data_IF_924679862453
#
_entry.id   IF_924679862453
#
_cell.length_a   1.000
_cell.length_b   1.000
_cell.length_c   1.000
_cell.angle_alpha   90.00
_cell.angle_beta   90.00
_cell.angle_gamma   90.00
#
_symmetry.space_group_name_H-M   'P 1'
#
loop_
_entity.id
_entity.type
_entity.pdbx_description
1 polymer ?
#
# COMPACT_ATOMS: atom_id res chain seq x y z
N UNK A 1 -30.01 25.44 -34.18
CA UNK A 1 -31.61 25.53 -33.76
C UNK A 1 -31.77 25.41 -32.09
N UNK A 2 -32.22 26.33 -31.35
CA UNK A 2 -32.55 26.28 -30.14
C UNK A 2 -32.95 24.89 -29.55
N UNK A 3 -32.61 24.95 -28.32
CA UNK A 3 -33.08 23.96 -27.32
C UNK A 3 -32.31 24.61 -25.93
N UNK A 4 -32.88 25.39 -25.40
CA UNK A 4 -33.81 25.94 -23.89
C UNK A 4 -33.01 25.11 -22.96
N UNK A 5 -32.63 25.96 -22.00
CA UNK A 5 -32.26 25.84 -20.34
C UNK A 5 -33.87 25.71 -19.74
N UNK A 6 -33.89 24.96 -18.68
CA UNK A 6 -34.51 24.79 -17.20
C UNK A 6 -33.63 24.81 -16.29
N UNK A 7 -33.33 25.90 -15.59
CA UNK A 7 -33.11 25.92 -14.12
C UNK A 7 -34.35 25.51 -13.76
N UNK A 8 -34.38 24.42 -12.60
CA UNK A 8 -35.25 24.62 -10.96
C UNK A 8 -34.51 24.47 -10.03
N UNK A 9 -34.69 25.97 -9.35
CA UNK A 9 -35.08 26.17 -8.05
C UNK A 9 -35.87 25.10 -6.86
N UNK A 10 -35.48 24.86 -6.34
CA UNK A 10 -36.02 24.09 -4.34
C UNK A 10 -35.31 24.96 -3.52
N UNK A 11 -35.94 25.93 -3.09
CA UNK A 11 -35.74 26.69 -1.73
C UNK A 11 -37.02 25.99 -0.63
N UNK A 12 -36.39 26.73 0.68
CA UNK A 12 -37.50 25.89 2.24
C UNK A 12 -37.75 24.98 2.74
N UNK A 13 -37.47 24.79 3.79
CA UNK A 13 -38.01 25.89 4.63
C UNK A 13 -37.37 25.30 6.41
N UNK A 14 -36.59 26.60 6.79
CA UNK A 14 -36.44 25.88 8.85
C UNK A 14 -37.35 25.60 9.37
N UNK A 15 -37.26 24.82 10.61
CA UNK A 15 -38.14 25.10 11.95
C UNK A 15 -37.12 24.42 12.90
N UNK A 16 -36.30 25.54 13.42
CA UNK A 16 -36.39 25.76 15.00
C UNK A 16 -37.73 25.45 15.49
N UNK A 17 -37.81 24.47 16.47
CA UNK A 17 -38.63 24.47 18.60
C UNK A 17 -37.68 24.32 19.26
N UNK A 18 -37.07 25.43 19.93
CA UNK A 18 -36.95 25.51 21.09
C UNK A 18 -38.56 25.80 22.07
N UNK A 19 -38.36 24.52 23.46
CA UNK A 19 -39.15 25.14 24.27
C UNK A 19 -38.86 23.78 25.34
N UNK A 20 -38.48 24.38 26.47
CA UNK A 20 -38.27 24.49 27.93
C UNK A 20 -38.61 23.08 28.71
N UNK A 21 -38.09 22.79 29.78
CA UNK A 21 -38.08 21.82 30.77
C UNK A 21 -37.63 22.30 31.67
N UNK A 22 -38.01 23.49 32.56
CA UNK A 22 -37.36 24.00 34.05
C UNK A 22 -38.37 22.81 35.38
N UNK A 23 -37.47 22.27 36.00
CA UNK A 23 -37.84 21.55 37.10
C UNK A 23 -36.88 22.20 38.43
N UNK A 24 -37.20 22.96 39.43
CA UNK A 24 -36.37 23.63 40.32
C UNK A 24 -36.43 22.40 42.23
N UNK A 25 -35.36 22.61 42.51
CA UNK A 25 -35.33 22.83 44.06
C UNK A 25 -35.06 21.54 44.73
N UNK A 26 -34.51 21.24 46.04
CA UNK A 26 -33.98 21.40 46.65
C UNK A 26 -32.71 20.49 47.34
N UNK A 27 -31.73 21.61 47.96
CA UNK A 27 -30.57 21.29 48.44
C UNK A 27 -30.46 20.39 50.02
N UNK A 28 -29.55 18.99 50.27
CA UNK A 28 -29.31 18.92 51.56
C UNK A 28 -27.71 18.11 51.72
N UNK A 29 -26.69 18.63 52.46
CA UNK A 29 -25.95 17.65 53.30
C UNK A 29 -24.85 16.65 52.34
N UNK A 30 -23.83 17.46 52.27
CA UNK A 30 -22.23 16.80 52.94
C UNK A 30 -22.68 15.61 53.91
N UNK A 31 -21.83 14.78 52.96
CA UNK A 31 -20.91 14.26 54.19
C UNK A 31 -19.81 13.62 53.12
N UNK A 32 -18.71 13.83 53.91
CA UNK A 32 -17.33 13.63 53.86
C UNK A 32 -16.93 12.45 53.67
N UNK A 33 -16.31 12.00 52.75
CA UNK A 33 -15.69 11.05 53.01
C UNK A 33 -14.71 10.55 51.57
N UNK A 34 -13.30 10.70 51.42
CA UNK A 34 -12.07 10.19 51.05
C UNK A 34 -10.93 10.08 51.88
N UNK A 35 -9.93 9.61 51.78
CA UNK A 35 -10.38 8.21 50.54
C UNK A 35 -9.68 6.87 51.85
N UNK A 36 -9.76 5.93 50.76
CA UNK A 36 -9.48 5.01 51.08
C UNK A 36 -9.01 3.78 49.50
N UNK A 37 -7.73 4.13 49.79
CA UNK A 37 -6.89 3.63 48.62
C UNK A 37 -6.77 2.22 49.21
N UNK A 38 -7.01 1.22 48.58
CA UNK A 38 -6.45 0.00 48.88
C UNK A 38 -5.72 -0.50 47.66
N UNK A 39 -4.54 -0.33 47.78
CA UNK A 39 -3.26 -1.04 46.89
C UNK A 39 -3.63 -2.65 47.03
N UNK A 40 -4.17 -2.72 45.70
CA UNK A 40 -3.81 -4.50 45.28
C UNK A 40 -2.72 -4.34 45.07
N UNK A 41 -2.42 -5.81 45.56
CA UNK A 41 -1.22 -6.47 45.58
C UNK A 41 -1.14 -6.75 44.10
N UNK A 42 0.08 -6.41 43.39
CA UNK A 42 0.65 -6.67 41.62
C UNK A 42 1.43 -7.60 42.31
N UNK A 43 0.85 -8.89 41.95
CA UNK A 43 1.55 -10.36 41.82
C UNK A 43 2.52 -10.29 40.81
N UNK A 44 4.08 -9.95 41.13
CA UNK A 44 4.97 -9.66 40.28
C UNK A 44 5.40 -11.54 39.98
N UNK A 45 5.06 -11.97 38.56
CA UNK A 45 5.43 -12.70 38.10
C UNK A 45 6.58 -13.23 37.47
N UNK A 46 7.27 -13.55 38.25
CA UNK A 46 8.74 -13.93 37.28
C UNK A 46 8.91 -13.96 35.85
N UNK A 47 9.62 -13.27 35.72
CA UNK A 47 10.25 -13.50 34.47
C UNK A 47 11.31 -14.30 34.29
N UNK A 48 11.62 -15.59 33.30
CA UNK A 48 12.47 -16.23 32.70
C UNK A 48 13.36 -15.56 32.31
N UNK A 49 14.69 -15.40 32.54
CA UNK A 49 15.92 -15.12 31.32
C UNK A 49 16.61 -16.28 30.70
N UNK A 50 16.71 -16.19 29.21
CA UNK A 50 17.51 -16.86 28.59
C UNK A 50 17.34 -18.07 28.89
N UNK A 51 17.40 -17.96 27.13
CA UNK A 51 17.92 -18.63 26.41
C UNK A 51 17.89 -18.28 24.46
N UNK A 52 19.07 -17.68 24.43
CA UNK A 52 19.45 -17.51 22.70
C UNK A 52 19.33 -19.25 22.10
N UNK A 53 17.95 -18.91 21.41
CA UNK A 53 17.92 -20.15 20.68
C UNK A 53 17.95 -19.68 19.31
N UNK A 54 19.07 -20.29 18.45
CA UNK A 54 18.75 -19.97 17.19
C UNK A 54 18.48 -20.89 16.69
N UNK A 55 16.95 -21.77 16.63
CA UNK A 55 16.46 -22.41 15.49
C UNK A 55 16.18 -21.31 14.31
N UNK A 56 16.72 -22.50 13.46
CA UNK A 56 16.90 -22.36 11.75
C UNK A 56 15.68 -23.04 12.52
N UNK A 57 14.39 -22.00 12.18
CA UNK A 57 12.59 -22.62 11.38
C UNK A 57 12.74 -22.85 9.87
N UNK A 58 13.76 -23.65 9.67
CA UNK A 58 13.41 -24.06 8.10
C UNK A 58 11.93 -24.63 8.60
N UNK A 59 11.09 -24.28 8.84
CA UNK A 59 9.80 -24.86 8.44
C UNK A 59 8.78 -23.84 7.54
N UNK A 60 8.10 -24.03 6.56
CA UNK A 60 7.81 -23.15 5.23
C UNK A 60 6.74 -22.78 6.57
N UNK A 61 6.30 -21.68 7.00
CA UNK A 61 5.94 -21.36 7.88
C UNK A 61 4.57 -20.02 7.28
N UNK A 62 3.60 -20.85 6.96
CA UNK A 62 2.40 -20.35 6.03
C UNK A 62 1.99 -19.37 6.49
N UNK A 63 1.45 -17.84 5.78
CA UNK A 63 0.70 -16.82 6.08
C UNK A 63 -0.64 -17.13 5.66
N UNK A 64 -1.54 -17.08 6.63
CA UNK A 64 -3.02 -17.44 6.71
C UNK A 64 -3.77 -15.96 6.52
N UNK A 65 -4.43 -15.75 5.49
CA UNK A 65 -5.62 -14.73 5.55
C UNK A 65 -6.69 -14.48 6.35
N UNK A 66 -6.69 -13.53 7.46
CA UNK A 66 -7.64 -13.70 9.14
C UNK A 66 -9.44 -12.81 7.77
N UNK A 67 -8.70 -11.36 7.83
CA UNK A 67 -9.82 -10.33 7.77
C UNK A 67 -9.15 -9.42 6.45
N UNK A 68 -9.95 -8.47 5.93
CA UNK A 68 -9.40 -7.48 5.51
C UNK A 68 -10.16 -6.33 4.60
N UNK A 69 -10.06 -5.14 4.55
CA UNK A 69 -10.69 -3.74 3.96
C UNK A 69 -9.76 -3.07 3.27
N UNK A 70 -10.51 -2.66 2.22
CA UNK A 70 -9.75 -1.82 0.97
C UNK A 70 -10.81 -0.79 0.51
N UNK A 71 -10.32 0.68 0.58
CA UNK A 71 -11.05 1.81 0.36
C UNK A 71 -10.59 2.45 -0.71
N UNK A 72 -11.24 2.91 -1.60
CA UNK A 72 -10.88 3.56 -2.73
C UNK A 72 -11.71 4.56 -3.26
N UNK A 73 -11.80 6.21 -2.93
CA UNK A 73 -12.53 7.20 -2.91
C UNK A 73 -11.92 7.91 -4.61
N UNK A 74 -11.17 7.53 -5.16
CA UNK A 74 -10.17 8.40 -6.21
C UNK A 74 -9.26 9.32 -5.79
N UNK A 75 -9.52 9.94 -4.75
CA UNK A 75 -8.03 10.50 -3.69
C UNK A 75 -7.44 9.69 -3.15
N UNK A 76 -8.17 8.94 -2.44
CA UNK A 76 -7.21 7.59 -1.21
C UNK A 76 -7.44 7.02 -1.71
N UNK A 77 -6.02 5.80 -1.46
CA UNK A 77 -5.97 4.07 -1.41
C UNK A 77 -5.55 3.68 -0.34
N UNK A 78 -6.60 2.97 0.33
CA UNK A 78 -6.03 2.64 1.92
C UNK A 78 -6.41 1.00 1.72
N UNK A 79 -5.52 -0.08 2.25
CA UNK A 79 -5.42 -1.24 2.66
C UNK A 79 -5.53 -1.59 3.99
N UNK A 80 -5.96 -2.09 4.52
CA UNK A 80 -5.77 -3.02 5.88
C UNK A 80 -5.90 -4.49 5.99
N UNK A 81 -5.03 -5.31 6.20
CA UNK A 81 -4.86 -6.47 5.53
C UNK A 81 -4.59 -7.38 7.29
N UNK A 82 -5.46 -8.61 7.57
CA UNK A 82 -4.87 -9.35 8.82
C UNK A 82 -4.70 -10.34 8.46
N UNK A 83 -3.20 -11.12 9.03
CA UNK A 83 -2.84 -12.61 8.55
C UNK A 83 -2.53 -13.14 9.70
N UNK A 84 -2.55 -14.49 10.07
CA UNK A 84 -1.61 -15.20 10.99
C UNK A 84 -0.45 -15.90 10.49
N UNK A 85 0.76 -15.42 11.06
CA UNK A 85 2.11 -16.28 10.44
C UNK A 85 2.70 -16.60 11.92
N UNK A 86 2.63 -17.93 11.88
CA UNK A 86 3.35 -18.92 12.66
C UNK A 86 2.22 -18.56 13.90
N UNK A 87 3.28 -18.47 15.27
CA UNK A 87 2.59 -17.92 16.47
C UNK A 87 1.76 -16.14 16.67
N UNK A 88 2.37 -15.67 15.85
CA UNK A 88 1.90 -14.18 15.08
C UNK A 88 1.17 -13.51 14.05
N UNK A 89 0.56 -12.28 14.79
CA UNK A 89 -0.59 -12.04 13.97
C UNK A 89 -0.19 -10.63 13.38
N UNK A 90 -0.09 -10.54 12.17
CA UNK A 90 0.43 -9.46 11.42
C UNK A 90 -0.35 -8.93 10.13
N UNK A 91 -0.54 -7.39 10.07
CA UNK A 91 -1.28 -6.69 9.83
C UNK A 91 -0.49 -5.74 8.72
N UNK A 92 -1.01 -5.96 7.42
CA UNK A 92 -0.67 -5.42 5.86
C UNK A 92 -0.84 -4.23 6.05
N UNK A 93 -0.25 -2.78 5.47
CA UNK A 93 -0.74 -1.81 5.57
C UNK A 93 -0.41 -0.30 4.44
N UNK A 94 -1.28 -0.55 3.38
CA UNK A 94 -1.01 0.75 2.49
C UNK A 94 -2.25 2.00 3.04
N UNK A 95 -1.78 3.50 2.49
CA UNK A 95 -2.13 4.40 3.09
C UNK A 95 -2.36 5.10 1.42
N UNK A 96 -1.52 4.27 0.56
CA UNK A 96 -1.54 4.90 -0.82
C UNK A 96 -0.40 5.81 -0.80
N UNK A 97 0.25 6.26 0.40
CA UNK A 97 1.55 6.97 0.19
C UNK A 97 2.45 6.03 1.13
N UNK A 98 2.23 5.12 2.20
CA UNK A 98 3.29 4.42 2.75
C UNK A 98 2.69 3.22 2.83
N UNK A 99 3.18 1.66 3.22
CA UNK A 99 3.36 0.46 2.97
C UNK A 99 4.00 -0.12 3.72
N UNK A 100 3.53 -0.97 4.94
CA UNK A 100 4.08 -1.78 5.58
C UNK A 100 3.59 -2.95 6.04
N UNK A 101 4.18 -3.85 7.02
CA UNK A 101 3.78 -4.96 7.42
C UNK A 101 4.49 -4.93 9.23
N UNK A 102 2.86 -5.30 10.27
CA UNK A 102 3.77 -5.07 11.04
C UNK A 102 3.10 -6.05 12.63
N UNK A 103 3.37 -6.35 13.62
CA UNK A 103 2.83 -7.00 14.51
C UNK A 103 1.71 -6.05 14.98
N UNK A 104 0.23 -6.04 15.43
CA UNK A 104 -0.78 -5.16 15.92
C UNK A 104 -1.43 -5.48 17.25
N UNK A 105 -1.71 -4.55 17.43
CA UNK A 105 -3.11 -4.47 18.83
C UNK A 105 -4.23 -4.22 18.26
N UNK A 106 -5.06 -4.49 18.93
CA UNK A 106 -6.51 -3.86 18.79
C UNK A 106 -7.02 -3.19 19.92
N UNK A 107 -7.83 -2.07 19.90
CA UNK A 107 -8.39 -1.72 21.07
C UNK A 107 -9.92 -1.50 20.36
N UNK A 108 -10.53 -0.72 21.20
CA UNK A 108 -12.05 0.00 21.54
C UNK A 108 -11.98 1.31 21.23
N UNK A 109 -12.38 2.27 20.12
CA UNK A 109 -12.29 3.84 20.14
C UNK A 109 -13.63 4.41 19.65
N UNK A 110 -13.79 5.45 19.74
CA UNK A 110 -14.71 6.28 19.14
C UNK A 110 -14.34 7.42 18.33
N UNK A 111 -15.32 7.59 17.67
CA UNK A 111 -14.97 9.15 16.23
C UNK A 111 -15.26 10.30 17.37
N UNK A 112 -15.00 11.49 16.97
CA UNK A 112 -15.15 12.64 17.26
C UNK A 112 -16.53 13.03 17.51
N UNK A 113 -17.64 12.32 16.85
CA UNK A 113 -19.04 12.29 15.87
C UNK A 113 -19.96 11.04 17.19
N UNK A 114 -18.99 10.38 17.69
CA UNK A 114 -19.49 9.02 18.68
C UNK A 114 -19.40 7.65 18.02
N UNK A 115 -19.34 7.26 17.11
CA UNK A 115 -18.83 6.14 16.17
C UNK A 115 -17.52 5.28 16.90
N UNK A 116 -18.71 4.00 16.99
CA UNK A 116 -17.62 3.21 17.95
C UNK A 116 -17.14 2.07 16.55
N UNK A 117 -15.13 2.11 17.31
CA UNK A 117 -14.67 1.34 16.15
C UNK A 117 -13.91 0.43 16.74
N UNK A 118 -12.95 -0.13 15.58
CA UNK A 118 -11.98 -0.79 16.37
C UNK A 118 -10.62 0.05 15.72
N UNK A 119 -9.95 0.55 16.93
CA UNK A 119 -8.14 1.00 16.81
C UNK A 119 -7.22 -0.30 16.47
N UNK A 120 -6.55 -0.40 15.35
CA UNK A 120 -5.39 -0.80 15.11
C UNK A 120 -4.20 -0.60 15.28
N UNK A 121 -2.98 -0.39 16.38
CA UNK A 121 -1.90 0.20 16.47
C UNK A 121 -0.92 -0.87 16.16
N UNK A 122 0.19 -0.50 15.34
CA UNK A 122 1.47 -1.03 14.49
C UNK A 122 2.42 -1.45 15.66
N UNK A 123 2.90 -2.02 16.31
CA UNK A 123 4.33 -2.55 17.01
C UNK A 123 5.33 -1.73 16.52
N UNK A 124 6.11 -2.06 15.70
CA UNK A 124 7.21 -1.41 14.94
C UNK A 124 7.05 0.11 13.86
N UNK A 125 5.65 0.55 13.84
CA UNK A 125 5.69 2.05 13.27
C UNK A 125 4.39 2.48 14.09
N UNK A 126 4.54 3.71 13.99
CA UNK A 126 3.88 5.12 15.32
C UNK A 126 3.00 5.30 13.94
N UNK A 127 2.25 4.12 13.84
CA UNK A 127 0.61 4.25 12.85
C UNK A 127 -0.66 3.80 13.38
N UNK A 128 -1.53 4.18 13.35
CA UNK A 128 -2.81 4.10 13.39
C UNK A 128 -3.84 3.76 12.06
N UNK A 129 -4.55 2.31 12.47
CA UNK A 129 -5.74 2.70 11.60
C UNK A 129 -7.00 2.14 11.97
N UNK A 130 -8.05 2.57 11.83
CA UNK A 130 -9.14 2.06 12.46
C UNK A 130 -9.92 0.99 11.58
N UNK A 131 -11.07 0.09 11.63
CA UNK A 131 -12.46 -0.20 10.83
C UNK A 131 -13.76 -0.46 12.04
N UNK A 132 -14.30 -0.05 11.23
CA UNK A 132 -15.69 -0.39 12.21
C UNK A 132 -16.23 -1.77 10.70
N UNK A 133 -16.91 -2.78 11.30
CA UNK A 133 -17.57 -3.77 11.20
C UNK A 133 -18.53 -4.13 11.68
N UNK A 134 -19.94 -3.46 10.86
CA UNK A 134 -21.37 -3.48 11.62
C UNK A 134 -21.95 -4.58 11.49
N UNK A 135 -21.65 -5.61 11.11
CA UNK A 135 -21.92 -7.35 11.28
C UNK A 135 -23.12 -7.18 9.44
N UNK A 136 -23.67 -5.90 9.54
CA UNK A 136 -24.75 -5.67 8.55
C UNK A 136 -23.78 -5.78 7.00
N UNK A 137 -22.82 -5.76 6.85
CA UNK A 137 -22.07 -6.02 5.11
C UNK A 137 -21.31 -4.71 4.99
N UNK A 138 -21.88 -3.62 5.79
CA UNK A 138 -21.28 -2.02 5.58
C UNK A 138 -19.79 -2.52 6.71
N UNK A 139 -18.70 -1.99 5.61
CA UNK A 139 -17.12 -1.75 6.18
C UNK A 139 -16.74 -0.23 6.27
N UNK A 140 -16.06 0.14 7.02
CA UNK A 140 -15.39 1.12 6.94
C UNK A 140 -13.96 1.01 7.52
N UNK A 141 -12.96 1.69 6.52
CA UNK A 141 -11.15 2.47 7.23
C UNK A 141 -11.63 3.41 8.49
N UNK A 142 -10.89 3.72 9.20
CA UNK A 142 -10.73 4.87 9.53
C UNK A 142 -9.64 5.59 9.46
N UNK A 143 -9.20 6.46 9.21
CA UNK A 143 -7.50 7.12 9.34
C UNK A 143 -7.20 7.86 10.39
N UNK A 144 -5.92 8.37 10.78
CA UNK A 144 -5.40 8.77 12.03
C UNK A 144 -6.09 10.06 12.70
N UNK A 145 -6.81 10.71 11.59
CA UNK A 145 -7.44 12.14 11.73
C UNK A 145 -9.04 11.70 12.13
N UNK A 146 -9.30 10.33 12.08
CA UNK A 146 -10.74 10.22 12.65
C UNK A 146 -11.79 9.91 11.53
N UNK A 147 -11.38 10.31 9.96
CA UNK A 147 -11.94 10.37 8.68
C UNK A 147 -12.69 8.93 8.54
N UNK A 148 -13.96 8.95 7.81
CA UNK A 148 -14.16 7.46 7.64
C UNK A 148 -14.68 7.14 5.99
N UNK A 149 -13.98 5.87 5.55
CA UNK A 149 -14.27 6.36 3.95
C UNK A 149 -14.23 4.72 4.01
N UNK A 150 -15.46 4.52 3.19
CA UNK A 150 -16.12 3.12 2.80
C UNK A 150 -15.20 2.34 2.21
N UNK A 151 -15.17 1.15 2.68
CA UNK A 151 -14.51 0.05 2.74
C UNK A 151 -15.12 -0.86 2.22
N UNK A 152 -14.93 -2.21 0.93
CA UNK A 152 -14.82 -3.44 0.99
C UNK A 152 -14.11 -4.04 1.48
N UNK A 153 -14.92 -5.80 1.91
CA UNK A 153 -13.80 -6.59 2.41
C UNK A 153 -13.37 -7.20 1.47
N UNK A 154 -11.86 -7.67 1.62
CA UNK A 154 -10.91 -8.12 0.92
C UNK A 154 -11.49 -9.77 0.81
N UNK A 155 -11.21 -10.39 -0.02
CA UNK A 155 -11.04 -12.09 -0.14
C UNK A 155 -10.11 -12.83 -0.19
N UNK A 156 -9.62 -14.12 -0.50
CA UNK A 156 -8.15 -14.40 -0.16
C UNK A 156 -7.96 -14.09 -1.66
N UNK A 157 -8.67 -14.01 -2.83
CA UNK A 157 -8.70 -14.00 -4.18
C UNK A 157 -7.70 -12.22 -3.99
N UNK A 158 -8.03 -11.59 -3.25
CA UNK A 158 -7.47 -10.18 -3.31
C UNK A 158 -6.48 -9.68 -2.90
N UNK A 159 -6.02 -10.96 -1.99
CA UNK A 159 -4.47 -10.48 -1.13
C UNK A 159 -3.31 -11.63 -1.53
N UNK A 160 -3.47 -12.33 -2.68
CA UNK A 160 -2.05 -13.61 -3.47
C UNK A 160 -1.24 -12.93 -3.32
N UNK A 161 -1.24 -11.61 -3.93
CA UNK A 161 0.07 -10.63 -3.85
C UNK A 161 0.81 -10.56 -2.66
N UNK A 162 -0.45 -10.10 -1.28
CA UNK A 162 0.57 -9.62 -0.15
C UNK A 162 1.11 -10.80 0.45
N UNK A 163 1.29 -12.07 0.27
CA UNK A 163 1.61 -13.43 1.00
C UNK A 163 3.32 -13.28 0.44
N UNK A 164 3.58 -12.81 -0.51
CA UNK A 164 5.15 -12.57 -0.79
C UNK A 164 5.75 -11.28 0.58
N UNK A 165 4.70 -10.08 0.80
CA UNK A 165 5.13 -9.38 1.06
C UNK A 165 5.35 -9.49 2.74
N UNK A 166 4.31 -10.32 3.16
CA UNK A 166 4.36 -10.72 4.23
C UNK A 166 4.90 -11.71 4.82
N UNK A 167 5.37 -13.10 4.45
CA UNK A 167 6.50 -14.16 4.59
C UNK A 167 7.81 -13.42 3.94
N UNK A 168 7.62 -12.49 3.91
CA UNK A 168 9.37 -11.62 3.73
C UNK A 168 9.53 -10.43 4.72
N UNK A 169 8.63 -10.69 6.04
CA UNK A 169 8.66 -9.25 6.92
C UNK A 169 9.42 -9.43 8.32
N UNK A 170 10.41 -9.33 8.70
CA UNK A 170 10.82 -8.61 10.22
C UNK A 170 12.00 -7.99 9.73
N UNK A 171 12.43 -7.32 9.01
CA UNK A 171 13.62 -5.98 8.75
C UNK A 171 13.14 -5.42 8.01
N UNK A 172 11.91 -4.33 7.95
CA UNK A 172 12.00 -3.26 6.44
C UNK A 172 12.51 -2.44 6.35
N UNK A 173 14.23 -2.59 6.48
CA UNK A 173 15.03 -2.16 5.41
C UNK A 173 15.02 -3.27 4.10
N UNK A 174 14.41 -2.62 3.29
CA UNK A 174 13.52 -3.28 1.67
C UNK A 174 15.49 -4.10 1.72
N UNK A 175 16.11 -4.95 1.59
CA UNK A 175 16.56 -5.94 1.51
C UNK A 175 15.78 -6.42 0.67
N UNK A 176 15.67 -5.59 -0.47
CA UNK A 176 16.39 -6.15 -2.38
C UNK A 176 16.88 -7.57 -1.78
N UNK A 177 16.43 -8.61 -1.98
CA UNK A 177 17.59 -9.71 -1.64
C UNK A 177 18.95 -9.59 -2.05
N UNK A 178 19.45 -9.34 -0.53
CA UNK A 178 20.98 -9.48 -1.47
C UNK A 178 21.58 -10.48 -2.13
N UNK A 179 20.57 -11.50 -2.59
CA UNK A 179 21.00 -12.39 -3.58
C UNK A 179 20.15 -12.19 -4.77
N UNK A 180 19.65 -11.38 -5.29
CA UNK A 180 19.35 -10.10 -6.44
C UNK A 180 20.74 -9.59 -7.57
N UNK A 181 21.33 -10.37 -8.09
CA UNK A 181 22.58 -10.29 -8.33
C UNK A 181 22.78 -8.81 -9.23
N UNK A 182 21.72 -8.07 -8.89
CA UNK A 182 21.07 -7.09 -10.22
C UNK A 182 19.85 -5.75 -9.00
N UNK A 183 20.22 -4.79 -8.96
CA UNK A 183 19.44 -3.93 -8.61
C UNK A 183 18.92 -2.67 -9.21
N UNK A 184 17.48 -2.30 -9.15
CA UNK A 184 16.79 -1.57 -10.37
C UNK A 184 17.68 0.06 -10.23
N UNK A 185 18.02 -0.01 -11.55
CA UNK A 185 18.33 1.57 -11.92
C UNK A 185 17.10 2.38 -12.65
N UNK A 186 16.71 1.96 -13.51
CA UNK A 186 15.39 2.83 -14.18
C UNK A 186 14.54 1.75 -14.93
N UNK A 187 13.48 2.21 -15.13
CA UNK A 187 12.42 1.50 -16.66
C UNK A 187 11.20 2.52 -16.78
N UNK A 188 10.64 1.80 -18.13
CA UNK A 188 9.72 2.76 -18.60
C UNK A 188 8.59 1.46 -19.47
N UNK A 189 7.41 1.72 -18.84
CA UNK A 189 6.67 0.43 -19.83
C UNK A 189 5.28 1.98 -20.60
N UNK A 190 4.64 0.89 -21.39
CA UNK A 190 3.27 1.68 -22.25
C UNK A 190 2.48 0.39 -22.13
N UNK A 191 1.09 1.29 -22.19
CA UNK A 191 -0.06 0.35 -22.45
C UNK A 191 -0.92 1.39 -22.93
N UNK A 192 -0.77 0.56 -24.49
CA UNK A 192 -1.38 1.26 -25.70
C UNK A 192 -2.66 1.08 -25.78
N UNK A 193 -3.12 -0.42 -25.16
CA UNK A 193 -4.49 -0.88 -25.09
C UNK A 193 -3.66 -2.41 -26.26
N UNK A 194 -3.07 -2.23 -27.55
CA UNK A 194 -2.77 -3.07 -28.30
C UNK A 194 -1.50 -4.18 -27.90
N UNK A 195 -0.42 -3.34 -27.18
CA UNK A 195 0.93 -4.22 -27.44
C UNK A 195 1.50 -3.22 -26.19
N UNK A 196 1.99 -4.02 -24.93
CA UNK A 196 2.75 -3.71 -23.87
C UNK A 196 3.98 -3.78 -24.38
N UNK A 197 5.02 -2.36 -24.26
CA UNK A 197 6.27 -2.40 -24.32
C UNK A 197 7.14 -1.86 -23.05
N UNK A 198 7.95 -2.66 -22.49
CA UNK A 198 8.93 -2.52 -21.06
C UNK A 198 9.99 -2.41 -21.60
N UNK A 199 10.84 -1.50 -20.90
CA UNK A 199 12.28 -1.76 -20.86
C UNK A 199 12.60 -0.68 -19.54
N UNK A 200 13.45 -1.75 -18.91
CA UNK A 200 14.31 -2.10 -17.38
C UNK A 200 15.66 -1.71 -17.81
N UNK A 201 16.24 -1.11 -16.47
CA UNK A 201 17.88 -1.26 -16.56
C UNK A 201 18.09 -1.77 -15.24
N UNK A 202 19.24 -3.11 -15.14
CA UNK A 202 19.72 -3.02 -13.78
C UNK A 202 20.65 -3.02 -13.52
N UNK A 203 21.37 -2.84 -12.49
CA UNK A 203 23.01 -3.00 -11.96
C UNK A 203 23.28 -3.85 -11.12
N UNK A 204 24.34 -4.66 -11.46
CA UNK A 204 25.20 -5.68 -10.86
C UNK A 204 25.64 -5.19 -9.42
N UNK A 205 25.93 -6.31 -8.49
CA UNK A 205 27.05 -5.52 -8.04
C UNK A 205 28.50 -5.75 -8.18
N UNK A 206 28.98 -6.26 -9.15
CA UNK A 206 30.53 -6.33 -9.96
C UNK A 206 30.23 -5.07 -10.84
N UNK A 207 29.23 -4.36 -11.11
CA UNK A 207 29.49 -3.27 -12.51
C UNK A 207 28.37 -4.13 -13.64
N UNK A 208 28.66 -5.37 -13.55
CA UNK A 208 27.42 -5.39 -14.55
C UNK A 208 26.52 -4.91 -14.97
N UNK A 209 25.94 -4.56 -16.19
CA UNK A 209 25.03 -3.54 -16.53
C UNK A 209 23.84 -4.21 -17.15
N UNK A 210 22.66 -5.05 -16.84
CA UNK A 210 21.65 -5.77 -17.89
C UNK A 210 20.17 -4.76 -17.59
N UNK A 211 19.61 -5.49 -19.05
CA UNK A 211 18.26 -5.04 -18.89
C UNK A 211 17.25 -5.66 -19.83
N UNK A 212 15.87 -5.82 -19.04
CA UNK A 212 14.93 -6.32 -19.59
C UNK A 212 14.63 -5.73 -20.63
N UNK A 213 14.05 -6.53 -21.99
CA UNK A 213 13.28 -5.53 -23.08
C UNK A 213 11.86 -7.11 -23.58
N UNK A 214 10.76 -6.08 -23.72
CA UNK A 214 9.88 -6.60 -23.78
C UNK A 214 9.01 -5.52 -25.06
N UNK A 215 8.89 -6.16 -26.07
CA UNK A 215 7.86 -5.32 -27.16
C UNK A 215 6.82 -5.25 -27.77
N UNK A 216 6.05 -6.40 -26.73
CA UNK A 216 4.95 -6.49 -26.58
C UNK A 216 4.48 -7.81 -27.38
N UNK A 217 5.77 -8.51 -28.20
CA UNK A 217 5.59 -10.00 -29.00
C UNK A 217 6.92 -10.50 -28.47
N UNK A 218 8.20 -10.47 -28.44
CA UNK A 218 9.10 -10.86 -27.69
C UNK A 218 9.97 -10.45 -26.75
N UNK A 219 10.59 -10.78 -25.82
CA UNK A 219 11.31 -10.47 -24.89
C UNK A 219 12.85 -10.77 -24.42
N UNK A 220 13.62 -10.12 -23.77
CA UNK A 220 14.91 -10.45 -23.54
C UNK A 220 15.53 -10.08 -22.34
N UNK A 221 16.34 -10.52 -21.77
CA UNK A 221 17.18 -10.17 -20.17
C UNK A 221 18.49 -10.51 -20.32
N UNK A 222 19.43 -9.86 -20.69
CA UNK A 222 20.85 -9.84 -20.90
C UNK A 222 21.54 -8.30 -20.73
N UNK A 223 23.27 -8.84 -20.70
CA UNK A 223 23.29 -7.55 -20.56
C UNK A 223 23.35 -6.98 -22.47
N UNK A 224 23.17 -5.38 -21.93
CA UNK A 224 22.92 -4.48 -22.85
C UNK A 224 23.71 -3.43 -24.06
N UNK A 225 23.83 -3.59 -24.96
CA UNK A 225 24.31 -2.94 -25.72
C UNK A 225 23.12 -0.77 -26.08
N UNK A 226 24.03 0.06 -25.71
CA UNK A 226 22.96 1.43 -25.56
C UNK A 226 24.28 2.34 -26.74
N UNK A 227 23.11 3.24 -27.46
CA UNK A 227 23.70 4.02 -28.48
C UNK A 227 22.39 5.19 -28.54
N UNK A 228 23.72 6.41 -28.67
CA UNK A 228 22.66 7.48 -29.44
C UNK A 228 22.32 7.51 -30.51
N UNK A 229 21.66 8.06 -30.61
CA UNK A 229 20.73 7.78 -32.44
C UNK A 229 19.56 9.05 -32.43
N UNK A 230 19.02 9.67 -33.44
CA UNK A 230 18.02 10.41 -33.82
C UNK A 230 16.91 10.35 -34.32
N UNK A 231 15.87 10.47 -34.21
CA UNK A 231 14.03 10.45 -34.97
C UNK A 231 14.21 11.59 -36.01
N UNK A 232 13.82 11.55 -37.39
CA UNK A 232 13.64 12.44 -38.54
C UNK A 232 13.51 13.47 -38.82
N UNK A 233 12.60 13.56 -37.41
CA UNK A 233 12.39 15.34 -36.65
C UNK A 233 13.94 16.01 -35.98
N UNK A 234 14.99 15.15 -35.64
CA UNK A 234 15.96 15.72 -35.28
C UNK A 234 16.41 15.37 -33.48
N UNK A 235 14.76 14.54 -33.04
CA UNK A 235 15.17 14.51 -31.87
C UNK A 235 16.04 13.41 -31.36
N UNK A 236 16.92 13.66 -30.32
CA UNK A 236 17.80 12.72 -29.99
C UNK A 236 16.66 11.35 -29.40
N UNK A 237 17.60 10.35 -29.03
CA UNK A 237 17.19 9.03 -28.28
C UNK A 237 18.25 7.95 -27.63
N UNK A 238 18.09 7.36 -27.18
CA UNK A 238 18.85 6.46 -26.63
C UNK A 238 18.17 5.07 -27.38
N UNK A 239 18.94 4.37 -28.21
CA UNK A 239 18.34 2.93 -28.79
C UNK A 239 19.42 2.04 -27.81
N UNK A 240 18.43 1.00 -27.38
CA UNK A 240 19.11 0.18 -26.55
C UNK A 240 19.10 -1.64 -27.13
N UNK A 241 19.89 -2.32 -27.38
CA UNK A 241 19.64 -3.71 -27.92
C UNK A 241 20.15 -4.39 -26.84
N UNK A 242 19.21 -5.86 -26.01
CA UNK A 242 19.12 -6.46 -25.79
C UNK A 242 18.95 -7.91 -26.28
N UNK A 243 20.24 -8.87 -26.45
CA UNK A 243 20.08 -9.87 -27.64
C UNK A 243 19.55 -9.51 -28.93
N UNK A 244 18.57 -10.18 -29.31
CA UNK A 244 18.37 -9.91 -30.59
C UNK A 244 17.31 -8.67 -30.68
N UNK A 245 16.60 -8.36 -29.39
CA UNK A 245 15.66 -7.31 -29.30
C UNK A 245 16.05 -5.34 -29.08
N UNK A 246 15.35 -4.90 -29.79
CA UNK A 246 15.56 -3.38 -29.50
C UNK A 246 14.27 -2.66 -29.80
N UNK A 247 14.40 -1.42 -28.37
CA UNK A 247 14.01 -0.82 -28.04
C UNK A 247 14.59 0.67 -27.84
N UNK A 248 13.94 1.43 -28.28
CA UNK A 248 14.65 3.39 -28.21
C UNK A 248 13.81 3.82 -27.16
N UNK A 249 14.54 4.56 -26.44
CA UNK A 249 13.76 5.59 -25.66
C UNK A 249 14.33 6.76 -25.53
N UNK A 250 13.57 7.97 -25.21
CA UNK A 250 14.19 9.35 -24.37
C UNK A 250 13.35 10.20 -23.73
N UNK A 251 13.66 10.95 -22.60
CA UNK A 251 12.30 11.74 -21.36
C UNK A 251 12.94 13.50 -22.64
N UNK A 252 11.90 13.99 -22.46
CA UNK A 252 11.86 15.56 -22.94
C UNK A 252 11.94 16.39 -21.25
N UNK A 253 12.25 15.70 -20.26
CA UNK A 253 12.30 16.42 -18.71
C UNK A 253 10.71 16.24 -18.33
N UNK A 254 9.70 16.12 -18.88
CA UNK A 254 8.06 15.96 -18.23
C UNK A 254 7.95 15.19 -18.48
N UNK A 255 7.95 14.38 -20.07
CA UNK A 255 7.19 12.96 -20.44
C UNK A 255 8.27 11.88 -21.08
N UNK A 256 7.96 10.60 -20.78
CA UNK A 256 9.06 9.53 -20.99
C UNK A 256 8.33 8.72 -22.33
N UNK A 257 8.90 8.49 -23.34
CA UNK A 257 9.16 7.71 -24.44
C UNK A 257 9.57 6.77 -24.78
N UNK A 258 8.48 5.21 -25.07
CA UNK A 258 9.75 4.21 -25.66
C UNK A 258 9.48 4.53 -27.24
N UNK A 259 10.81 3.77 -28.15
CA UNK A 259 10.46 3.96 -29.61
C UNK A 259 9.97 2.70 -29.99
N UNK A 260 9.71 1.79 -30.37
CA UNK A 260 9.25 0.40 -31.07
C UNK A 260 10.72 0.25 -32.34
N UNK A 261 10.63 -0.89 -32.25
CA UNK A 261 11.48 -1.10 -33.58
C UNK A 261 10.76 -0.62 -34.76
N UNK A 262 9.86 -0.22 -34.86
CA UNK A 262 9.16 0.07 -36.24
C UNK A 262 8.84 1.71 -36.26
N UNK A 263 9.67 2.15 -35.22
CA UNK A 263 10.09 3.88 -35.12
C UNK A 263 9.03 4.70 -34.50
N UNK A 264 7.75 3.88 -33.93
CA UNK A 264 6.53 4.64 -33.02
C UNK A 264 7.08 5.06 -32.33
N UNK A 265 6.78 6.69 -31.75
CA UNK A 265 6.67 7.05 -30.42
C UNK A 265 5.67 6.79 -29.78
N UNK A 266 5.78 6.09 -28.34
CA UNK A 266 4.55 5.52 -27.62
C UNK A 266 4.75 6.29 -26.19
N UNK A 267 3.82 7.18 -25.81
CA UNK A 267 4.05 7.34 -24.60
C UNK A 267 4.34 6.70 -23.35
N UNK A 268 4.90 6.87 -22.48
CA UNK A 268 5.33 5.79 -21.82
C UNK A 268 5.34 6.46 -20.22
N UNK A 269 5.18 5.38 -19.19
CA UNK A 269 5.43 5.78 -17.21
C UNK A 269 6.56 5.21 -17.07
N UNK A 270 6.83 5.73 -16.08
CA UNK A 270 8.28 5.52 -15.21
C UNK A 270 7.84 3.94 -14.42
N UNK A 271 8.43 2.68 -14.18
CA UNK A 271 8.36 1.30 -13.76
C UNK A 271 8.94 2.16 -12.31
N UNK A 272 7.77 2.00 -11.35
CA UNK A 272 8.50 2.06 -9.66
C UNK A 272 9.44 0.33 -9.87
N UNK A 273 10.20 0.54 -8.89
CA UNK A 273 10.87 -0.60 -8.27
C UNK A 273 10.11 -1.70 -7.74
N UNK A 274 9.36 -1.83 -7.42
CA UNK A 274 8.68 -2.79 -6.77
C UNK A 274 8.06 -3.56 -8.39
N UNK A 275 7.63 -3.13 -9.49
CA UNK A 275 7.40 -3.04 -10.96
C UNK A 275 8.35 -4.00 -11.25
N UNK A 276 9.66 -3.55 -11.28
CA UNK A 276 10.94 -3.51 -11.72
C UNK A 276 11.59 -5.20 -10.68
N UNK A 277 11.35 -4.94 -9.68
CA UNK A 277 11.72 -6.22 -9.37
C UNK A 277 11.05 -7.15 -9.44
N UNK A 278 9.69 -7.61 -9.64
CA UNK A 278 8.76 -8.44 -9.91
C UNK A 278 8.69 -8.88 -11.61
N UNK A 279 9.21 -8.24 -12.40
CA UNK A 279 9.81 -8.57 -13.92
C UNK A 279 11.47 -9.36 -13.68
N UNK A 280 12.04 -8.94 -12.74
CA UNK A 280 13.65 -9.53 -12.33
C UNK A 280 13.87 -10.64 -11.99
N UNK A 281 12.35 -11.02 -11.26
CA UNK A 281 12.02 -12.03 -10.58
C UNK A 281 11.95 -13.15 -11.58
N UNK A 282 10.86 -12.89 -12.27
CA UNK A 282 10.17 -13.56 -13.42
C UNK A 282 11.07 -14.07 -14.39
N UNK A 283 12.15 -13.36 -14.87
CA UNK A 283 13.48 -13.35 -15.50
C UNK A 283 14.38 -14.08 -15.44
N UNK A 284 14.86 -13.67 -14.25
CA UNK A 284 16.21 -14.40 -13.71
C UNK A 284 15.99 -15.96 -13.28
N UNK A 285 15.06 -17.08 -13.51
CA UNK A 285 15.03 -18.12 -13.55
C UNK A 285 15.93 -19.42 -14.69
#
# INVERSE_FOLDING_TARGET
MKKRIMTLAIAGVMSMAVLAGCGEEAPAETVVAEPTAEATEAEATEAPEATEATEEVSEDVEAVFVDGYYANDGETDMMLAFFEVGDADIAYVTDGENEFCSEYTVEEAETDDGDAYLLVSFTDVDAKLGYIDNGDGEYYLVDEEGNIYAAAQLTEDDVEDLYAIILGGSDAEATASDDSEYTYDSGFYVTDGSSDAVICFFAGADGTQVAYINDGENEAFAEYDAEEAELDDGTPYVLVTVGDEMLGYYTDGEDSFIIDGDGNVLGAAELSEAEANAILEAVAE
#
